data_IF_344915248610
#
_entry.id   IF_344915248610
#
_cell.length_a   1.000
_cell.length_b   1.000
_cell.length_c   1.000
_cell.angle_alpha   90.00
_cell.angle_beta   90.00
_cell.angle_gamma   90.00
#
_symmetry.space_group_name_H-M   'P 1'
#
loop_
_entity.id
_entity.type
_entity.pdbx_description
1 polymer ?
#
# COMPACT_ATOMS: atom_id res chain seq x y z
N UNK A 1 -29.43 -6.93 24.17
CA UNK A 1 -28.98 -5.84 22.93
C UNK A 1 -29.01 -7.22 21.12
N UNK A 2 -29.17 -6.34 20.35
CA UNK A 2 -30.00 -7.31 18.99
C UNK A 2 -28.27 -8.10 18.76
N UNK A 3 -28.54 -9.28 18.24
CA UNK A 3 -27.66 -10.20 17.69
C UNK A 3 -26.64 -9.41 16.38
N UNK A 4 -27.53 -8.51 15.69
CA UNK A 4 -26.92 -7.91 14.67
C UNK A 4 -25.70 -6.64 15.05
N UNK A 5 -26.30 -6.23 16.64
CA UNK A 5 -25.34 -4.74 16.57
C UNK A 5 -24.18 -6.12 17.39
N UNK A 6 -24.03 -7.32 18.01
CA UNK A 6 -23.00 -6.99 18.55
C UNK A 6 -21.93 -7.63 17.42
N UNK A 7 -22.13 -8.46 16.14
CA UNK A 7 -21.85 -9.16 15.08
C UNK A 7 -21.16 -7.38 14.59
N UNK A 8 -21.41 -6.41 14.47
CA UNK A 8 -21.46 -5.16 14.07
C UNK A 8 -20.46 -4.59 15.06
N UNK A 9 -20.42 -4.51 16.05
CA UNK A 9 -19.99 -4.31 17.25
C UNK A 9 -18.12 -5.17 17.28
N UNK A 10 -18.50 -5.53 17.48
CA UNK A 10 -17.06 -6.99 17.22
C UNK A 10 -16.23 -6.43 15.88
N UNK A 11 -16.89 -7.04 14.36
CA UNK A 11 -16.69 -6.45 13.60
C UNK A 11 -15.63 -5.16 13.38
N UNK A 12 -16.02 -4.22 14.48
CA UNK A 12 -15.41 -2.86 14.28
C UNK A 12 -14.26 -2.47 15.38
N UNK A 13 -14.49 -3.53 16.17
CA UNK A 13 -12.92 -3.84 17.32
C UNK A 13 -12.40 -4.30 16.51
N UNK A 14 -12.29 -5.40 15.82
CA UNK A 14 -11.55 -6.32 15.56
C UNK A 14 -10.60 -5.19 14.13
N UNK A 15 -11.64 -4.85 13.63
CA UNK A 15 -10.79 -3.40 12.41
C UNK A 15 -9.78 -2.44 13.41
N UNK A 16 -9.99 -1.92 14.36
CA UNK A 16 -9.70 -0.82 14.97
C UNK A 16 -8.68 -2.19 15.42
N UNK A 17 -8.09 -3.03 16.28
CA UNK A 17 -7.04 -3.63 16.64
C UNK A 17 -6.51 -3.71 15.55
N UNK A 18 -7.02 -4.24 13.99
CA UNK A 18 -5.79 -4.75 13.04
C UNK A 18 -5.16 -3.20 12.48
N UNK A 19 -5.75 -2.52 12.52
CA UNK A 19 -5.21 -1.15 11.79
C UNK A 19 -4.19 -0.69 13.06
N UNK A 20 -4.40 -0.70 14.03
CA UNK A 20 -3.73 0.11 14.93
C UNK A 20 -2.17 -1.35 15.08
N UNK A 21 -2.42 -2.60 15.16
CA UNK A 21 -1.24 -3.68 14.59
C UNK A 21 -0.32 -3.24 13.96
N UNK A 22 -1.00 -2.72 12.72
CA UNK A 22 -0.11 -2.15 11.53
C UNK A 22 0.67 -0.57 11.52
N UNK A 23 -0.55 0.01 12.36
CA UNK A 23 0.13 1.28 12.59
C UNK A 23 1.67 0.98 13.52
N UNK A 24 1.52 0.23 14.62
CA UNK A 24 2.73 -0.42 15.66
C UNK A 24 3.86 -0.79 14.88
N UNK A 25 3.46 -1.54 13.86
CA UNK A 25 4.21 -2.47 12.63
C UNK A 25 5.25 -1.36 12.11
N UNK A 26 4.57 -0.46 11.51
CA UNK A 26 5.33 0.73 10.51
C UNK A 26 6.05 1.50 10.93
N UNK A 27 5.71 1.77 12.99
CA UNK A 27 6.65 2.97 13.15
C UNK A 27 7.51 2.27 13.76
N UNK A 28 7.89 0.53 14.24
CA UNK A 28 9.13 0.27 14.68
C UNK A 28 9.92 -0.58 13.39
N UNK A 29 9.14 -0.51 12.18
CA UNK A 29 9.70 -0.82 11.00
C UNK A 29 10.37 0.85 10.29
N UNK A 30 10.07 1.92 10.91
CA UNK A 30 10.59 3.11 10.60
C UNK A 30 11.90 3.51 11.17
N UNK A 31 11.64 2.82 12.83
CA UNK A 31 13.08 3.05 13.89
C UNK A 31 14.24 1.88 12.63
N UNK A 32 13.52 0.87 12.39
CA UNK A 32 14.84 -0.47 11.75
C UNK A 32 15.42 0.33 10.49
N UNK A 33 14.63 0.92 9.76
CA UNK A 33 15.21 1.63 8.79
C UNK A 33 16.40 2.65 9.24
N UNK A 34 15.91 3.48 10.01
CA UNK A 34 16.90 4.48 10.63
C UNK A 34 17.96 3.85 11.32
N UNK A 35 17.94 3.06 11.75
CA UNK A 35 19.06 2.02 12.15
C UNK A 35 19.87 1.16 11.40
N UNK A 36 19.38 0.85 10.49
CA UNK A 36 20.18 0.03 9.08
C UNK A 36 20.91 1.32 8.60
N UNK A 37 19.99 2.54 8.35
CA UNK A 37 20.72 3.07 7.49
C UNK A 37 21.97 4.01 8.27
N UNK A 38 22.25 4.55 9.90
CA UNK A 38 23.00 4.46 10.46
C UNK A 38 24.38 4.14 10.12
N UNK A 39 24.01 2.35 9.96
CA UNK A 39 25.09 1.51 10.34
C UNK A 39 25.63 1.05 8.96
N UNK A 40 24.78 1.55 7.87
CA UNK A 40 25.64 1.48 6.51
C UNK A 40 25.11 0.22 6.11
N UNK A 41 24.41 -0.33 6.81
CA UNK A 41 23.76 -1.80 5.92
C UNK A 41 22.60 -1.48 5.29
N UNK A 42 23.36 -1.90 3.98
CA UNK A 42 22.17 -1.33 2.27
C UNK A 42 21.76 -2.51 2.10
N UNK A 43 22.00 -3.51 2.48
CA UNK A 43 21.14 -5.30 2.19
C UNK A 43 19.86 -5.01 3.10
N UNK A 44 20.29 -4.63 3.95
CA UNK A 44 19.40 -4.74 5.19
C UNK A 44 17.96 -3.30 5.02
N UNK A 45 18.85 -2.58 4.81
CA UNK A 45 17.68 -1.43 5.00
C UNK A 45 16.75 -1.54 3.81
N UNK A 46 17.02 -1.99 2.68
CA UNK A 46 16.43 -2.53 1.47
C UNK A 46 15.40 -3.55 1.81
N UNK A 47 15.80 -4.25 2.47
CA UNK A 47 14.71 -5.24 2.51
C UNK A 47 13.94 -4.63 3.38
N UNK A 48 14.47 -3.92 4.24
CA UNK A 48 13.25 -3.24 5.36
C UNK A 48 12.57 -2.79 5.00
N UNK A 49 12.98 -1.31 4.02
CA UNK A 49 12.04 -0.47 3.27
C UNK A 49 10.95 -1.23 2.55
N UNK A 50 11.32 -2.34 1.68
CA UNK A 50 10.48 -3.20 0.94
C UNK A 50 9.06 -3.54 2.11
N UNK A 51 9.41 -4.07 3.05
CA UNK A 51 8.89 -4.45 4.13
C UNK A 51 7.49 -3.63 4.46
N UNK A 52 8.38 -2.72 4.75
CA UNK A 52 7.70 -0.94 5.43
C UNK A 52 6.59 -0.26 4.32
N UNK A 53 7.05 -0.66 3.25
CA UNK A 53 6.00 -0.16 1.80
C UNK A 53 5.09 -1.45 1.64
N UNK A 54 5.40 -2.45 1.66
CA UNK A 54 4.07 -3.55 2.19
C UNK A 54 2.85 -3.18 3.14
N UNK A 55 3.63 -2.81 4.15
CA UNK A 55 2.80 -2.39 5.49
C UNK A 55 1.81 -1.69 5.29
N UNK A 56 2.29 -0.50 4.48
CA UNK A 56 1.17 0.80 3.83
C UNK A 56 0.26 0.33 2.62
N UNK A 57 0.80 -0.30 1.81
CA UNK A 57 -0.23 -1.30 1.06
C UNK A 57 -0.97 -1.76 1.80
N UNK A 58 -0.80 -2.61 2.64
CA UNK A 58 -1.81 -3.64 3.10
C UNK A 58 -2.99 -2.46 4.23
N UNK A 59 -1.73 -0.78 4.53
CA UNK A 59 -3.17 -0.07 5.55
C UNK A 59 -4.16 0.46 4.28
N UNK A 60 -4.03 0.84 3.05
CA UNK A 60 -4.58 1.09 1.96
C UNK A 60 -5.74 0.36 1.91
N UNK A 61 -5.42 -1.04 1.67
CA UNK A 61 -6.25 -2.44 1.40
C UNK A 61 -7.68 -2.43 2.63
N UNK A 62 -7.20 -1.82 4.06
CA UNK A 62 -7.38 -2.07 5.36
C UNK A 62 -8.53 -0.64 5.42
N UNK A 63 -8.30 0.60 4.29
CA UNK A 63 -8.80 1.84 4.62
C UNK A 63 -10.30 1.67 3.93
N UNK A 64 -10.25 0.17 2.73
CA UNK A 64 -11.67 -0.24 1.84
C UNK A 64 -12.45 -1.09 2.35
N UNK A 65 -11.68 -1.72 3.42
CA UNK A 65 -11.96 -3.64 3.99
C UNK A 65 -13.35 -4.08 3.72
N UNK A 66 -14.54 -3.24 3.91
CA UNK A 66 -15.90 -3.33 3.61
C UNK A 66 -15.30 -3.63 1.63
N UNK A 67 -15.00 -2.94 1.01
CA UNK A 67 -15.07 -3.78 -0.65
C UNK A 67 -13.91 -4.97 -0.19
N UNK A 68 -13.02 -4.88 0.19
CA UNK A 68 -11.81 -5.91 0.02
C UNK A 68 -13.02 -7.27 0.97
N UNK A 69 -13.76 -7.23 1.80
CA UNK A 69 -14.56 -8.43 2.42
C UNK A 69 -15.16 -8.86 1.53
N UNK A 70 -16.44 -7.77 0.54
CA UNK A 70 -16.94 -7.57 -0.20
C UNK A 70 -16.79 -8.88 -1.62
N UNK A 71 -15.31 -8.27 -2.05
CA UNK A 71 -14.83 -9.39 -2.91
C UNK A 71 -14.19 -10.56 -2.81
N UNK A 72 -14.57 -10.99 -1.04
CA UNK A 72 -13.84 -12.46 -0.74
C UNK A 72 -15.25 -13.17 -1.03
N UNK A 73 -16.58 -12.48 -1.05
CA UNK A 73 -17.81 -13.03 -0.53
C UNK A 73 -18.66 -13.36 -2.13
N UNK A 74 -18.28 -13.06 -2.87
CA UNK A 74 -19.16 -13.43 -4.35
C UNK A 74 -18.45 -13.35 -5.87
N UNK A 75 -19.65 -13.48 -6.94
CA UNK A 75 -18.68 -13.34 -7.77
C UNK A 75 -18.41 -11.78 -8.32
N UNK A 76 -17.00 -11.92 -8.75
CA UNK A 76 -16.41 -10.03 -8.92
C UNK A 76 -16.53 -9.73 -10.11
N UNK A 77 -16.38 -8.61 -10.21
CA UNK A 77 -15.97 -8.35 -11.67
C UNK A 77 -14.28 -7.24 -11.55
N UNK A 78 -13.68 -7.71 -12.10
CA UNK A 78 -12.35 -7.02 -12.34
C UNK A 78 -12.11 -5.93 -13.41
N UNK A 79 -11.94 -4.75 -12.75
CA UNK A 79 -11.86 -3.39 -13.59
C UNK A 79 -10.62 -3.75 -14.44
N UNK A 80 -9.74 -4.73 -14.81
CA UNK A 80 -8.65 -4.66 -15.09
C UNK A 80 -7.69 -3.71 -15.84
N UNK A 81 -8.13 -2.76 -16.67
CA UNK A 81 -7.21 -1.30 -15.99
C UNK A 81 -7.14 -0.77 -14.90
N UNK A 82 -7.63 -0.29 -13.93
CA UNK A 82 -7.65 -0.04 -12.71
C UNK A 82 -6.52 -1.01 -11.88
N UNK A 83 -7.13 -2.38 -11.86
CA UNK A 83 -6.10 -3.25 -11.22
C UNK A 83 -4.66 -3.20 -11.51
N UNK A 84 -4.50 -3.45 -13.63
CA UNK A 84 -3.09 -3.13 -14.05
C UNK A 84 -2.68 -2.00 -13.37
N UNK A 85 -2.91 -0.40 -13.39
CA UNK A 85 -2.47 0.26 -13.18
C UNK A 85 -1.92 0.34 -11.41
N UNK A 86 -3.06 -0.14 -10.56
CA UNK A 86 -2.54 -0.39 -9.20
C UNK A 86 -1.28 -1.31 -8.62
N UNK A 87 -1.20 -2.27 -9.91
CA UNK A 87 0.26 -3.11 -9.49
C UNK A 87 1.06 -2.51 -10.51
N UNK A 88 0.91 -1.38 -11.59
CA UNK A 88 2.35 -1.12 -11.69
C UNK A 88 2.84 -0.13 -10.29
N UNK A 89 1.46 1.28 -10.08
CA UNK A 89 2.08 1.81 -8.50
C UNK A 89 2.57 0.66 -7.55
N UNK A 90 2.12 -0.55 -7.12
CA UNK A 90 2.94 -0.43 -6.26
C UNK A 90 3.95 -1.30 -6.67
N UNK A 91 4.46 -1.65 -7.58
CA UNK A 91 5.71 -2.38 -8.22
C UNK A 91 6.58 -0.68 -8.27
N UNK A 92 6.14 0.20 -8.69
CA UNK A 92 6.53 1.70 -7.99
C UNK A 92 7.43 2.35 -6.73
N UNK A 93 6.66 1.32 -6.18
CA UNK A 93 6.54 2.29 -4.77
C UNK A 93 7.68 1.12 -3.62
N UNK A 94 7.46 -0.43 -4.49
CA UNK A 94 8.24 -0.97 -3.53
C UNK A 94 9.97 -1.01 -3.83
N UNK A 95 10.24 -0.11 -5.06
CA UNK A 95 11.64 0.13 -5.43
C UNK A 95 12.02 1.42 -4.30
N UNK A 96 13.05 0.79 -3.53
CA UNK A 96 13.32 1.63 -2.47
C UNK A 96 13.98 3.04 -2.93
N UNK A 97 14.39 4.41 -2.62
CA UNK A 97 14.54 5.18 -2.55
C UNK A 97 16.36 5.19 -3.05
N UNK A 98 16.59 4.74 -2.43
CA UNK A 98 18.48 4.86 -3.20
C UNK A 98 18.55 3.91 -4.19
N UNK A 99 17.54 3.25 -4.53
CA UNK A 99 17.77 2.50 -5.82
C UNK A 99 17.33 3.09 -6.87
N UNK A 100 16.64 4.37 -7.06
CA UNK A 100 16.72 5.39 -8.15
C UNK A 100 17.79 6.18 -8.15
N UNK A 101 18.32 6.51 -7.31
CA UNK A 101 19.52 7.34 -7.55
C UNK A 101 20.70 6.54 -8.06
N UNK A 102 20.64 5.26 -7.63
CA UNK A 102 21.50 4.01 -8.38
C UNK A 102 21.53 3.91 -9.90
N UNK A 103 20.11 3.81 -10.55
CA UNK A 103 20.12 3.71 -11.55
C UNK A 103 19.80 5.04 -12.58
N UNK A 104 19.45 5.81 -11.83
CA UNK A 104 19.46 7.61 -12.51
C UNK A 104 20.55 8.30 -12.27
N UNK A 105 21.62 7.77 -11.64
CA UNK A 105 22.77 8.72 -10.94
C UNK A 105 22.71 10.37 -10.77
N UNK A 106 23.38 11.09 -10.24
CA UNK A 106 23.30 12.59 -10.05
C UNK A 106 22.94 13.46 -11.13
N UNK A 107 23.61 12.87 -11.96
CA UNK A 107 23.54 13.46 -13.79
C UNK A 107 22.19 13.45 -14.20
N UNK A 108 21.55 12.58 -14.13
CA UNK A 108 19.72 12.68 -14.30
C UNK A 108 19.33 14.06 -13.44
N UNK A 109 19.45 14.53 -12.87
CA UNK A 109 19.01 16.25 -11.93
C UNK A 109 19.41 17.12 -13.32
N UNK A 110 19.57 17.04 -14.25
CA UNK A 110 19.97 18.21 -15.25
C UNK A 110 18.94 17.92 -16.49
N UNK A 111 17.75 16.76 -16.53
CA UNK A 111 16.83 16.35 -17.53
C UNK A 111 15.49 16.77 -16.76
N UNK A 112 14.60 17.00 -17.53
CA UNK A 112 12.49 17.03 -17.19
C UNK A 112 12.33 15.69 -16.35
N UNK A 113 13.14 14.55 -16.25
CA UNK A 113 12.69 13.42 -15.72
C UNK A 113 13.63 13.69 -14.17
N UNK A 114 14.04 14.77 -14.19
CA UNK A 114 14.81 15.53 -12.61
C UNK A 114 13.90 15.28 -11.60
N UNK A 115 12.38 15.72 -12.12
CA UNK A 115 11.12 16.45 -10.84
C UNK A 115 10.64 14.51 -10.15
N UNK A 116 10.63 13.74 -11.42
CA UNK A 116 10.22 12.78 -11.16
C UNK A 116 10.90 11.68 -10.16
N UNK A 117 12.48 11.81 -10.38
CA UNK A 117 13.56 11.16 -9.61
C UNK A 117 13.30 12.30 -7.94
N UNK A 118 13.56 13.01 -7.98
CA UNK A 118 13.50 13.75 -7.19
C UNK A 118 12.25 13.27 -6.21
N UNK A 119 10.77 13.11 -6.71
CA UNK A 119 9.91 12.66 -5.90
C UNK A 119 10.17 11.44 -5.35
N UNK A 120 10.92 10.67 -6.39
CA UNK A 120 10.99 9.37 -5.51
C UNK A 120 12.16 8.70 -4.52
N UNK A 121 13.11 9.95 -4.63
CA UNK A 121 13.49 9.61 -3.44
C UNK A 121 12.99 10.06 -1.86
N UNK A 122 11.96 10.57 -2.01
CA UNK A 122 11.35 10.62 -1.03
C UNK A 122 10.65 9.63 -0.56
N UNK A 123 10.67 9.02 0.82
CA UNK A 123 10.04 7.72 1.37
C UNK A 123 8.86 8.23 1.72
N UNK A 124 8.24 9.14 1.83
CA UNK A 124 6.55 10.47 2.15
C UNK A 124 6.08 9.68 0.77
N UNK A 125 7.13 10.14 -0.46
CA UNK A 125 5.92 9.65 -1.76
C UNK A 125 5.86 7.88 -1.94
N UNK A 126 6.96 7.07 -1.54
CA UNK A 126 6.75 5.80 -1.85
C UNK A 126 5.15 5.20 -0.58
N UNK A 127 5.19 5.65 0.32
CA UNK A 127 4.51 5.67 1.75
C UNK A 127 3.12 6.09 0.62
N UNK A 128 2.59 6.81 0.52
CA UNK A 128 1.42 7.75 -0.58
C UNK A 128 1.37 6.48 -1.74
N UNK A 129 1.68 6.35 -2.36
CA UNK A 129 2.02 5.61 -3.77
C UNK A 129 1.82 3.82 -3.35
N UNK A 130 1.80 3.16 -2.27
CA UNK A 130 1.76 2.02 -1.60
C UNK A 130 0.38 1.92 -0.94
N UNK A 131 -0.38 3.03 -0.37
CA UNK A 131 -1.31 3.31 0.13
C UNK A 131 -2.19 3.43 -0.59
N UNK A 132 -2.14 4.26 -1.76
CA UNK A 132 -2.80 4.63 -3.41
C UNK A 132 -2.99 3.54 -3.47
N UNK A 133 -1.97 2.72 -4.13
CA UNK A 133 -2.18 1.52 -4.53
C UNK A 133 -3.20 0.15 -3.89
N UNK A 134 -2.85 0.18 -2.81
CA UNK A 134 -4.16 -0.26 -1.76
C UNK A 134 -4.88 -0.24 -1.73
N UNK A 135 -5.66 1.09 -1.85
CA UNK A 135 -6.91 1.44 -2.24
C UNK A 135 -7.17 1.28 -3.70
N UNK A 136 -6.52 1.50 -5.03
CA UNK A 136 -6.56 1.09 -6.47
C UNK A 136 -7.22 -0.36 -6.54
N UNK A 137 -6.62 -0.68 -5.92
CA UNK A 137 -6.66 -2.60 -5.86
C UNK A 137 -8.31 -3.06 -5.53
N UNK A 138 -8.58 -2.55 -3.81
CA UNK A 138 -9.82 -2.88 -3.47
C UNK A 138 -10.92 -2.27 -4.33
N UNK A 139 -10.80 -1.13 -5.24
CA UNK A 139 -11.60 -0.51 -5.72
C UNK A 139 -11.89 -1.05 -7.38
N UNK A 140 -10.26 -1.77 -7.70
CA UNK A 140 -10.89 -2.49 -8.61
C UNK A 140 -11.76 -3.87 -9.23
N UNK A 141 -12.11 -4.09 -7.55
CA UNK A 141 -12.81 -5.09 -7.85
C UNK A 141 -14.60 -4.84 -7.25
N UNK A 142 -15.12 -4.84 -8.51
CA UNK A 142 -16.83 -4.37 -7.85
C UNK A 142 -17.66 -5.93 -7.97
N UNK A 143 -18.58 -5.19 -7.26
CA UNK A 143 -19.46 -6.93 -7.19
C UNK A 143 -20.74 -6.32 -8.60
N UNK A 144 -20.58 -7.69 -9.54
CA UNK A 144 -21.74 -7.41 -10.28
C UNK A 144 -22.73 -7.43 -9.48
N UNK A 145 -23.67 -6.06 -10.02
CA UNK A 145 -25.07 -6.23 -9.78
C UNK A 145 -25.73 -7.31 -10.96
N UNK A 146 -25.81 -8.46 -9.90
CA UNK A 146 -27.27 -9.24 -10.82
C UNK A 146 -28.14 -8.15 -11.41
N UNK A 147 -28.08 -8.01 -12.39
CA UNK A 147 -29.59 -6.93 -13.20
C UNK A 147 -30.41 -8.59 -13.24
N UNK A 148 -31.01 -9.10 -11.77
CA UNK A 148 -32.39 -9.13 -11.97
C UNK A 148 -33.28 -7.43 -13.01
N UNK A 149 -33.56 -7.98 -14.24
CA UNK A 149 -34.69 -8.22 -15.15
C UNK A 149 -34.12 -7.97 -16.61
N UNK A 150 -35.05 -9.11 -17.13
CA UNK A 150 -35.44 -9.37 -18.21
C UNK A 150 -35.72 -10.89 -18.65
#
# INVERSE_FOLDING_TARGET
MNIVIRKQLFFIITLGILGLALLVSTTWMHEQIQISAKRINVEKLLTQSIIYFILFFLFGILIELKQALKALSGKIHLNKPLFIFSIALLAISLIPPIQWLTWYGFGSFKTPFSIFIKIMLSSDCHIAISILSGVLITKSITKELQETAK
#
